data_IF_655807938032
#
_entry.id   IF_655807938032
#
_cell.length_a   1.000
_cell.length_b   1.000
_cell.length_c   1.000
_cell.angle_alpha   90.00
_cell.angle_beta   90.00
_cell.angle_gamma   90.00
#
_symmetry.space_group_name_H-M   'P 1'
#
loop_
_entity.id
_entity.type
_entity.pdbx_description
1 polymer ?
#
# COMPACT_ATOMS: atom_id res chain seq x y z
N UNK A 1 10.49 -4.85 -3.24
CA UNK A 1 11.40 -3.72 -3.04
C UNK A 1 11.21 -3.20 -1.61
N UNK A 2 10.17 -2.42 -1.61
CA UNK A 2 9.95 -2.19 0.25
C UNK A 2 9.76 -3.21 1.56
N UNK A 3 9.29 -4.28 0.94
CA UNK A 3 9.61 -5.35 2.39
C UNK A 3 11.32 -5.72 2.54
N UNK A 4 12.51 -5.53 1.85
CA UNK A 4 13.29 -5.73 2.11
C UNK A 4 14.01 -4.44 2.62
N UNK A 5 13.42 -3.19 2.25
CA UNK A 5 13.94 -2.48 3.63
C UNK A 5 13.50 -2.40 4.83
N UNK A 6 11.73 -3.05 4.96
CA UNK A 6 11.79 -3.32 6.53
C UNK A 6 12.62 -4.19 7.06
N UNK A 7 13.74 -4.90 6.37
CA UNK A 7 14.56 -5.91 7.17
C UNK A 7 16.11 -5.24 7.75
N UNK A 8 16.21 -4.06 7.24
CA UNK A 8 17.45 -3.51 7.26
C UNK A 8 17.13 -2.85 9.03
N UNK A 9 18.51 -2.76 9.29
CA UNK A 9 18.71 -2.16 11.23
C UNK A 9 18.39 -0.76 11.31
N UNK A 10 18.37 0.09 9.74
CA UNK A 10 18.33 1.63 9.48
C UNK A 10 17.89 2.07 8.56
N UNK A 11 17.76 2.96 8.05
CA UNK A 11 17.54 3.76 6.76
C UNK A 11 17.95 5.33 6.97
N UNK A 12 18.61 5.59 6.12
CA UNK A 12 18.94 7.18 5.60
C UNK A 12 18.40 7.58 4.57
N UNK A 13 17.51 8.12 4.38
CA UNK A 13 16.80 8.76 3.32
C UNK A 13 17.48 9.96 3.08
N UNK A 14 18.08 10.03 1.18
CA UNK A 14 18.33 11.08 1.03
C UNK A 14 16.94 11.73 -0.02
N UNK A 15 16.32 12.98 0.14
CA UNK A 15 15.66 13.73 -0.61
C UNK A 15 16.14 15.24 -1.19
N UNK A 16 16.15 15.27 -2.66
CA UNK A 16 16.65 16.54 -2.95
C UNK A 16 15.66 17.34 -3.12
N UNK A 17 15.73 18.96 -3.30
CA UNK A 17 15.32 19.75 -3.32
C UNK A 17 15.33 20.66 -5.02
N UNK A 18 14.56 21.13 -5.25
CA UNK A 18 15.04 22.47 -6.62
C UNK A 18 15.29 21.35 -7.83
N UNK A 19 16.34 21.29 -8.27
CA UNK A 19 16.67 20.70 -9.46
C UNK A 19 17.20 18.87 -8.89
N UNK A 20 16.95 18.69 -7.55
CA UNK A 20 17.16 17.54 -7.48
C UNK A 20 18.76 17.31 -6.61
N UNK A 21 19.13 16.16 -6.52
CA UNK A 21 20.01 15.98 -6.38
C UNK A 21 21.61 15.68 -7.38
N UNK A 22 22.56 16.01 -6.91
CA UNK A 22 23.95 16.03 -7.85
C UNK A 22 24.15 14.61 -7.92
N UNK A 23 24.33 14.40 -9.46
CA UNK A 23 24.22 12.63 -10.02
C UNK A 23 25.37 12.29 -9.58
N UNK A 24 26.64 12.21 -8.95
CA UNK A 24 27.80 12.15 -8.03
C UNK A 24 27.38 11.63 -7.54
N UNK A 25 25.85 11.81 -6.18
CA UNK A 25 25.62 11.57 -5.14
C UNK A 25 24.93 10.49 -5.40
N UNK A 26 24.10 10.19 -6.34
CA UNK A 26 23.27 9.19 -7.21
C UNK A 26 24.19 7.68 -7.13
N UNK A 27 25.29 8.35 -8.16
CA UNK A 27 26.22 7.19 -8.32
C UNK A 27 27.29 6.30 -7.38
N UNK A 28 27.89 7.47 -6.36
CA UNK A 28 28.65 6.90 -5.29
C UNK A 28 28.34 7.17 -4.17
N UNK A 29 27.41 7.62 -3.52
CA UNK A 29 27.33 7.83 -1.96
C UNK A 29 26.08 6.96 -1.45
N UNK A 30 24.91 7.02 -2.21
CA UNK A 30 23.88 5.92 -2.32
C UNK A 30 23.45 4.60 -2.51
N UNK A 31 22.99 3.50 -1.73
CA UNK A 31 23.01 2.49 -2.11
C UNK A 31 22.01 2.06 -3.12
N UNK A 32 20.53 2.82 -2.61
CA UNK A 32 19.63 2.57 -3.68
C UNK A 32 18.68 3.66 -3.78
N UNK A 33 18.51 3.97 -5.39
CA UNK A 33 17.64 5.06 -6.01
C UNK A 33 16.40 4.84 -5.78
N UNK A 34 15.60 4.88 -5.56
CA UNK A 34 13.44 4.93 -5.22
C UNK A 34 13.25 5.85 -6.05
N UNK A 35 12.13 5.20 -7.38
CA UNK A 35 11.09 6.27 -7.93
C UNK A 35 9.97 5.84 -7.63
N UNK A 36 9.10 6.77 -7.02
CA UNK A 36 7.72 6.00 -6.74
C UNK A 36 6.85 5.64 -7.88
N UNK A 37 6.80 6.61 -8.79
CA UNK A 37 6.24 6.19 -10.30
C UNK A 37 6.52 7.39 -11.05
N UNK A 38 5.82 7.26 -12.11
CA UNK A 38 6.16 8.18 -13.66
C UNK A 38 5.11 9.21 -13.87
N UNK A 39 5.52 9.77 -12.46
CA UNK A 39 5.10 11.67 -12.17
C UNK A 39 6.10 12.24 -11.61
N UNK A 40 5.80 13.87 -11.39
CA UNK A 40 6.75 14.88 -11.10
C UNK A 40 6.36 15.60 -9.26
N UNK A 41 6.95 15.25 -8.26
CA UNK A 41 6.77 15.74 -7.34
C UNK A 41 7.46 17.35 -6.61
N UNK A 42 7.32 18.30 -6.48
CA UNK A 42 7.55 19.58 -5.99
C UNK A 42 8.98 19.52 -5.03
N UNK A 43 8.79 18.06 -4.42
CA UNK A 43 10.33 17.57 -4.24
C UNK A 43 10.27 16.53 -3.28
N UNK A 44 11.21 15.57 -3.49
CA UNK A 44 11.72 14.51 -2.68
C UNK A 44 11.13 13.96 -0.95
N UNK A 45 10.99 15.30 -0.73
CA UNK A 45 10.28 15.38 0.65
C UNK A 45 9.02 14.54 0.78
N UNK A 46 8.25 14.73 -0.31
CA UNK A 46 6.83 14.02 -0.24
C UNK A 46 7.09 12.39 -0.66
N UNK A 47 7.66 12.18 -1.19
CA UNK A 47 8.14 10.57 -2.23
C UNK A 47 9.08 9.79 -0.51
N UNK A 48 9.55 10.63 0.33
CA UNK A 48 10.67 9.64 1.51
C UNK A 48 8.64 9.72 2.33
N UNK A 49 8.31 10.48 2.48
CA UNK A 49 7.16 10.34 3.68
C UNK A 49 6.50 8.98 2.89
N UNK A 50 6.02 9.15 1.70
CA UNK A 50 5.20 7.61 1.46
C UNK A 50 6.05 6.79 1.18
N UNK A 51 7.02 6.37 1.25
CA UNK A 51 8.13 5.36 1.17
C UNK A 51 8.76 5.27 2.80
N UNK A 52 8.54 5.96 4.00
CA UNK A 52 8.93 5.58 5.04
C UNK A 52 7.36 4.86 5.43
N UNK A 53 6.05 5.26 5.38
CA UNK A 53 4.96 5.06 5.72
C UNK A 53 4.85 3.22 5.06
N UNK A 54 5.14 2.84 3.97
CA UNK A 54 5.20 1.86 3.22
C UNK A 54 5.82 1.05 4.08
N UNK A 55 7.45 1.47 4.56
CA UNK A 55 8.27 -0.01 5.10
C UNK A 55 7.63 0.68 6.27
N UNK A 56 7.59 1.55 6.80
CA UNK A 56 6.92 1.24 7.93
C UNK A 56 6.10 0.40 8.95
N UNK A 57 4.98 0.14 7.92
CA UNK A 57 3.59 -0.81 7.69
C UNK A 57 4.20 -2.01 8.38
N UNK A 58 5.14 -2.73 7.86
CA UNK A 58 5.74 -3.64 7.58
C UNK A 58 6.95 -4.06 8.74
N UNK A 59 7.49 -3.08 9.59
CA UNK A 59 7.87 -3.36 10.94
C UNK A 59 7.13 -4.27 11.76
N UNK A 60 7.78 -5.35 12.27
CA UNK A 60 6.95 -5.78 13.64
C UNK A 60 6.49 -4.92 14.50
N UNK A 61 5.09 -4.92 15.43
CA UNK A 61 4.42 -4.29 16.34
C UNK A 61 4.54 -2.74 16.05
N UNK A 62 4.40 -2.41 14.76
CA UNK A 62 4.36 -0.76 14.08
C UNK A 62 3.15 -0.20 14.31
N UNK A 63 2.33 -1.51 13.48
CA UNK A 63 0.54 -1.56 13.57
C UNK A 63 0.33 -1.70 14.55
N UNK A 64 -0.87 -1.68 15.24
CA UNK A 64 -1.51 -2.00 16.82
C UNK A 64 -1.52 -3.13 17.08
N UNK A 65 -2.06 -3.88 15.77
CA UNK A 65 -1.91 -5.67 15.93
C UNK A 65 -1.29 -6.13 14.78
N UNK A 66 -0.80 -7.32 15.16
CA UNK A 66 0.09 -8.14 13.74
C UNK A 66 -0.94 -8.41 12.35
N UNK A 67 -1.89 -8.29 12.73
CA UNK A 67 -2.78 -8.91 11.74
C UNK A 67 -3.88 -7.35 10.82
N UNK A 68 -3.07 -6.38 11.83
CA UNK A 68 -3.95 -5.23 10.80
C UNK A 68 -3.78 -5.10 8.81
N UNK A 69 -2.52 -5.95 9.06
CA UNK A 69 -1.79 -6.09 7.29
C UNK A 69 -2.30 -6.74 6.74
N UNK A 70 -2.96 -7.87 6.91
CA UNK A 70 -3.11 -9.19 6.62
C UNK A 70 -4.91 -9.13 5.23
N UNK A 71 -4.92 -9.40 4.51
CA UNK A 71 -6.24 -9.07 3.47
C UNK A 71 -5.52 -7.15 2.92
N UNK A 72 -4.46 -6.64 3.49
CA UNK A 72 -4.17 -5.33 2.26
C UNK A 72 -3.71 -5.57 0.94
N UNK A 73 -3.98 -4.69 0.48
CA UNK A 73 -3.45 -4.84 -1.29
C UNK A 73 -2.25 -5.19 -1.36
N UNK A 74 -1.57 -5.39 -2.14
CA UNK A 74 -0.64 -6.15 -2.53
C UNK A 74 0.52 -7.30 -1.46
N UNK A 75 -0.30 -7.90 -0.26
CA UNK A 75 0.11 -8.52 0.28
C UNK A 75 0.59 -9.96 -0.28
N UNK A 76 0.40 -10.42 -1.12
CA UNK A 76 0.97 -10.99 -2.27
C UNK A 76 0.72 -10.34 -3.53
N UNK A 77 2.01 -10.67 -4.23
CA UNK A 77 2.12 -9.33 -5.87
C UNK A 77 1.29 -10.42 -6.56
N UNK A 78 0.72 -8.65 -7.18
CA UNK A 78 -0.56 -8.54 -8.00
C UNK A 78 -1.99 -8.89 -7.14
N UNK A 79 -1.72 -9.09 -6.04
CA UNK A 79 -3.02 -9.17 -5.06
C UNK A 79 -3.93 -7.48 -4.77
N UNK A 80 -4.74 -7.36 -4.87
CA UNK A 80 -6.20 -6.26 -4.57
C UNK A 80 -6.71 -6.43 -2.91
N UNK A 81 -6.85 -5.74 -2.54
CA UNK A 81 -8.59 -5.51 -1.45
C UNK A 81 -9.32 -5.76 -2.16
N UNK A 82 -10.14 -6.60 -1.25
CA UNK A 82 -11.78 -6.64 -2.12
C UNK A 82 -12.08 -5.41 -1.59
N UNK A 83 -13.10 -4.82 -2.18
CA UNK A 83 -14.11 -3.65 -1.83
C UNK A 83 -14.50 -3.08 -0.81
N UNK A 84 -14.10 -2.17 -0.41
CA UNK A 84 -14.82 -1.74 0.82
C UNK A 84 -16.35 -1.29 1.23
N UNK A 85 -17.00 -1.29 1.70
CA UNK A 85 -18.44 -0.54 2.14
C UNK A 85 -18.43 -0.08 3.29
N UNK A 86 -18.92 1.08 3.97
CA UNK A 86 -19.62 1.88 5.21
C UNK A 86 -21.07 2.34 5.18
N UNK A 87 -20.87 2.29 6.57
CA UNK A 87 -22.23 2.90 7.46
C UNK A 87 -22.70 3.73 6.12
N UNK A 88 -23.93 4.71 5.77
CA UNK A 88 -25.44 3.50 5.87
C UNK A 88 -24.98 2.62 4.90
N UNK A 89 -26.17 1.53 4.84
CA UNK A 89 -26.55 0.29 4.26
C UNK A 89 -26.95 0.45 2.67
N UNK A 90 -27.37 1.70 2.95
CA UNK A 90 -27.93 2.47 1.14
C UNK A 90 -27.98 3.61 1.31
N UNK A 91 -27.30 4.37 0.47
CA UNK A 91 -26.46 5.74 0.53
C UNK A 91 -27.25 5.87 -1.11
N UNK A 92 -28.60 6.95 -1.21
CA UNK A 92 -28.88 7.34 -2.45
C UNK A 92 -29.90 5.86 -2.79
N UNK A 93 -29.32 5.92 -4.65
CA UNK A 93 -29.56 4.62 -5.20
C UNK A 93 -28.61 3.11 -4.97
N UNK A 94 -27.47 3.79 -4.29
CA UNK A 94 -26.17 2.53 -4.09
C UNK A 94 -26.62 1.91 -2.77
N UNK A 95 -26.79 0.34 -2.98
CA UNK A 95 -26.54 -0.37 -2.19
C UNK A 95 -25.62 -1.39 -1.53
N UNK A 96 -25.02 -1.47 -0.30
CA UNK A 96 -24.38 -2.19 -0.34
C UNK A 96 -25.00 -4.18 -0.20
N UNK A 97 -23.55 -4.70 -1.19
CA UNK A 97 -24.12 -6.01 -1.17
C UNK A 97 -24.86 -6.53 -0.53
N UNK A 98 -26.31 -7.39 -0.50
CA UNK A 98 -26.55 -7.58 0.65
C UNK A 98 -26.11 -8.84 1.42
N UNK A 99 -25.14 -9.82 0.97
CA UNK A 99 -24.40 -11.07 1.35
C UNK A 99 -23.20 -10.31 2.53
N UNK A 100 -22.78 -9.04 2.36
CA UNK A 100 -22.23 -8.22 3.46
C UNK A 100 -22.70 -7.80 4.78
N UNK A 101 -24.42 -7.93 4.93
CA UNK A 101 -25.07 -7.20 6.00
C UNK A 101 -26.27 -8.77 6.37
N UNK A 102 -25.55 -10.54 5.92
CA UNK A 102 -26.25 -11.43 6.42
C UNK A 102 -25.92 -12.00 7.54
N UNK A 103 -24.32 -11.62 8.08
CA UNK A 103 -23.84 -12.24 9.03
C UNK A 103 -23.26 -13.54 8.94
N UNK A 104 -22.98 -14.31 7.45
CA UNK A 104 -22.70 -14.98 7.25
C UNK A 104 -21.47 -15.04 7.37
N UNK A 105 -20.48 -15.18 8.27
CA UNK A 105 -18.95 -14.71 7.93
C UNK A 105 -18.14 -15.72 6.96
N UNK A 106 -18.74 -17.03 6.62
CA UNK A 106 -18.26 -18.45 5.64
C UNK A 106 -18.77 -17.87 3.85
N UNK A 107 -19.76 -17.05 4.08
CA UNK A 107 -19.99 -16.70 2.71
C UNK A 107 -19.50 -14.90 2.85
N UNK A 108 -19.02 -14.24 3.21
CA UNK A 108 -18.89 -13.42 3.21
C UNK A 108 -17.40 -13.38 2.93
N UNK A 109 -16.57 -14.00 3.39
CA UNK A 109 -15.59 -14.97 3.35
C UNK A 109 -14.80 -14.73 1.85
N UNK A 110 -15.76 -16.15 1.14
CA UNK A 110 -16.02 -16.02 -0.40
C UNK A 110 -16.22 -15.24 -0.83
N UNK A 111 -17.21 -14.46 -0.96
CA UNK A 111 -17.57 -13.12 -1.77
C UNK A 111 -15.88 -12.19 -1.54
N UNK A 112 -15.45 -11.67 -0.39
CA UNK A 112 -14.59 -11.16 -0.52
C UNK A 112 -12.77 -11.58 -1.36
N UNK A 113 -12.58 -12.89 -1.47
CA UNK A 113 -12.07 -13.31 -2.20
C UNK A 113 -11.95 -13.25 -3.61
N UNK A 114 -13.92 -13.94 -3.69
CA UNK A 114 -13.91 -13.82 -5.44
C UNK A 114 -13.78 -12.21 -5.53
N UNK A 115 -14.25 -11.28 -5.44
CA UNK A 115 -13.92 -9.59 -5.82
C UNK A 115 -12.55 -8.92 -5.43
N UNK A 116 -11.91 -9.88 -4.17
CA UNK A 116 -10.14 -9.17 -4.85
C UNK A 116 -9.37 -10.31 -6.16
N UNK A 117 -9.85 -11.36 -6.37
CA UNK A 117 -9.38 -11.81 -7.44
C UNK A 117 -9.70 -10.96 -8.87
N UNK A 118 -11.28 -10.65 -8.99
CA UNK A 118 -11.98 -9.74 -10.15
C UNK A 118 -11.20 -8.91 -9.83
N UNK A 119 -11.04 -8.02 -8.70
CA UNK A 119 -10.26 -6.58 -8.87
C UNK A 119 -8.81 -6.52 -9.48
N UNK A 120 -8.22 -7.57 -9.18
CA UNK A 120 -6.62 -7.87 -9.37
C UNK A 120 -6.29 -8.29 -11.19
N UNK A 121 -7.39 -8.51 -11.60
CA UNK A 121 -7.57 -9.35 -13.12
C UNK A 121 -7.84 -7.77 -14.17
N UNK A 122 -8.40 -6.74 -13.31
CA UNK A 122 -8.98 -5.60 -13.92
C UNK A 122 -7.83 -4.57 -14.22
N UNK A 123 -7.00 -4.98 -13.46
CA UNK A 123 -5.54 -4.03 -13.12
C UNK A 123 -4.33 -4.58 -14.17
N UNK A 124 -4.40 -5.40 -14.67
CA UNK A 124 -3.14 -5.94 -15.64
C UNK A 124 -3.77 -5.19 -17.01
#
# INVERSE_FOLDING_TARGET
MVRSFATFPGLTLLSGYFEGVDERVAQNLVDYEVSLGDFVLGSGDSAAICFLESVSRLIPGFMGSDDSHVDESHEAEGTLEYPQYTRPPKYMDWDVPPILLSGDHGKIARWRKEQSELKSRNMQ
#
